data_IF_977826200966
#
_entry.id   IF_977826200966
#
_cell.length_a   1.000
_cell.length_b   1.000
_cell.length_c   1.000
_cell.angle_alpha   90.00
_cell.angle_beta   90.00
_cell.angle_gamma   90.00
#
_symmetry.space_group_name_H-M   'P 1'
#
loop_
_entity.id
_entity.type
_entity.pdbx_description
1 polymer ?
#
# COMPACT_ATOMS: atom_id res chain seq x y z
N UNK A 1 5.51 15.25 -10.79
CA UNK A 1 6.12 14.67 -9.86
C UNK A 1 6.63 15.28 -8.67
N UNK A 2 6.23 15.67 -7.18
CA UNK A 2 7.02 16.32 -6.49
C UNK A 2 7.76 15.10 -5.60
N UNK A 3 8.82 14.74 -5.86
CA UNK A 3 9.64 13.88 -4.86
C UNK A 3 10.27 14.36 -3.15
N UNK A 4 9.67 13.96 -2.42
CA UNK A 4 9.94 14.77 -0.96
C UNK A 4 10.48 13.52 -0.62
N UNK A 5 12.01 13.39 -0.57
CA UNK A 5 12.93 12.60 0.38
C UNK A 5 13.53 13.53 2.05
N UNK A 6 12.75 12.07 2.88
CA UNK A 6 13.09 12.20 4.12
C UNK A 6 14.24 11.15 4.30
N UNK A 7 15.62 11.58 4.11
CA UNK A 7 16.40 10.87 4.78
C UNK A 7 17.28 11.38 5.83
N UNK A 8 16.68 10.06 6.74
CA UNK A 8 17.43 10.38 8.68
C UNK A 8 18.67 9.56 8.30
N UNK A 9 19.72 9.76 8.06
CA UNK A 9 21.02 9.39 8.22
C UNK A 9 21.43 8.51 9.87
N UNK A 10 21.39 7.48 9.67
CA UNK A 10 21.60 6.58 10.76
C UNK A 10 22.44 5.35 10.22
N UNK A 11 23.73 5.25 11.17
CA UNK A 11 24.56 4.41 10.24
C UNK A 11 24.27 2.89 10.83
N UNK A 12 23.20 1.97 9.68
CA UNK A 12 23.60 0.53 9.70
C UNK A 12 22.71 -0.40 10.55
N UNK A 13 22.18 -1.37 9.05
CA UNK A 13 21.01 -2.07 10.03
C UNK A 13 19.39 -2.12 9.88
N UNK A 14 18.67 -3.05 10.02
CA UNK A 14 17.36 -2.71 9.44
C UNK A 14 16.61 -2.01 10.48
N UNK A 15 17.55 -1.80 11.26
CA UNK A 15 16.28 -0.71 11.95
C UNK A 15 17.03 1.09 11.79
N UNK A 16 17.72 0.83 11.18
CA UNK A 16 18.20 2.58 10.64
C UNK A 16 17.47 2.92 9.63
N UNK A 17 16.57 2.01 8.94
CA UNK A 17 15.47 2.68 7.93
C UNK A 17 14.20 3.09 8.93
N UNK A 18 13.92 4.23 8.33
CA UNK A 18 12.53 5.13 8.94
C UNK A 18 11.70 4.29 8.57
N UNK A 19 11.66 3.15 8.22
CA UNK A 19 10.76 2.13 7.38
C UNK A 19 10.28 2.41 5.85
N UNK A 20 9.51 4.23 6.07
CA UNK A 20 9.33 4.79 5.09
C UNK A 20 10.50 5.79 4.32
N UNK A 21 11.14 5.12 3.44
CA UNK A 21 12.13 6.30 2.81
C UNK A 21 11.55 7.32 1.98
N UNK A 22 10.43 6.94 1.04
CA UNK A 22 10.16 8.03 -0.07
C UNK A 22 8.27 7.93 -0.27
N UNK A 23 8.29 9.18 -0.47
CA UNK A 23 6.98 9.44 -0.80
C UNK A 23 6.80 9.83 -1.90
N UNK A 24 6.16 9.65 -3.09
CA UNK A 24 6.16 10.40 -4.67
C UNK A 24 4.32 10.31 -4.77
N UNK A 25 3.80 11.03 -5.28
CA UNK A 25 2.59 11.46 -5.70
C UNK A 25 2.08 11.25 -7.33
N UNK A 26 1.17 10.73 -7.73
CA UNK A 26 1.31 10.01 -9.60
C UNK A 26 -0.36 11.11 -9.52
N UNK A 27 -0.52 11.59 -10.68
CA UNK A 27 -2.06 11.23 -11.24
C UNK A 27 -1.87 11.16 -12.74
N UNK A 28 -3.22 10.55 -13.27
CA UNK A 28 -3.35 9.68 -14.39
C UNK A 28 -3.69 10.18 -15.53
N UNK A 29 -4.10 11.61 -15.67
CA UNK A 29 -4.24 12.66 -16.95
C UNK A 29 -4.27 13.98 -16.67
N UNK A 30 -3.47 14.50 -15.74
CA UNK A 30 -3.06 15.86 -15.91
C UNK A 30 -2.25 16.06 -15.30
N UNK A 31 -1.24 17.00 -15.36
CA UNK A 31 0.31 17.61 -14.20
C UNK A 31 -0.98 18.20 -12.98
N UNK A 32 -0.74 18.38 -11.98
CA UNK A 32 -1.27 18.75 -10.61
C UNK A 32 -1.62 20.45 -11.15
N UNK A 33 -2.63 20.51 -11.76
CA UNK A 33 -3.39 21.87 -11.71
C UNK A 33 -3.59 22.68 -10.51
N UNK A 34 -3.13 23.82 -9.74
CA UNK A 34 -3.63 24.57 -8.64
C UNK A 34 -5.25 24.24 -8.46
N UNK A 35 -5.53 23.08 -7.39
CA UNK A 35 -6.68 22.26 -6.98
C UNK A 35 -7.17 20.99 -7.35
N UNK A 36 -5.93 20.72 -8.30
CA UNK A 36 -5.62 18.77 -8.57
C UNK A 36 -5.44 18.59 -7.32
N UNK A 37 -6.01 17.27 -6.90
CA UNK A 37 -5.65 16.29 -5.73
C UNK A 37 -4.67 15.18 -6.56
N UNK A 38 -3.44 14.56 -6.06
CA UNK A 38 -3.36 13.20 -6.55
C UNK A 38 -3.94 12.06 -6.91
N UNK A 39 -3.95 11.41 -7.51
CA UNK A 39 -4.70 10.13 -7.72
C UNK A 39 -3.62 8.21 -6.92
N UNK A 40 -2.39 9.12 -7.02
CA UNK A 40 -2.02 7.79 -6.22
C UNK A 40 -0.86 7.82 -5.41
N UNK A 41 -0.61 7.43 -4.17
CA UNK A 41 0.59 7.42 -3.10
C UNK A 41 1.51 6.26 -3.53
N UNK A 42 2.25 6.57 -4.33
CA UNK A 42 3.50 5.79 -4.19
C UNK A 42 4.55 5.84 -2.48
N UNK A 43 4.33 4.52 -1.84
CA UNK A 43 5.73 4.91 -1.00
C UNK A 43 6.50 3.28 -0.80
N UNK A 44 7.44 3.99 -0.49
CA UNK A 44 8.68 3.08 -0.63
C UNK A 44 8.77 2.81 0.81
N UNK A 45 8.69 0.96 1.26
CA UNK A 45 8.50 0.88 2.18
C UNK A 45 10.38 -0.43 2.40
N UNK A 46 10.96 0.01 2.93
CA UNK A 46 12.53 -0.99 3.29
C UNK A 46 12.08 -1.89 4.18
N UNK A 47 12.56 -2.88 3.99
CA UNK A 47 12.63 -4.29 4.95
C UNK A 47 12.97 -5.66 4.16
N UNK A 48 13.06 -6.95 5.65
CA UNK A 48 13.19 -7.80 5.03
C UNK A 48 12.50 -9.18 4.92
N UNK A 49 12.31 -9.99 4.02
CA UNK A 49 11.66 -10.72 3.29
C UNK A 49 11.12 -11.77 4.45
N UNK A 50 11.23 -11.83 5.64
CA UNK A 50 10.64 -12.01 6.87
C UNK A 50 8.84 -11.48 7.12
N UNK A 51 8.32 -10.48 7.03
CA UNK A 51 7.65 -10.00 6.48
C UNK A 51 6.87 -10.37 5.59
N UNK A 52 7.02 -10.55 4.46
CA UNK A 52 6.06 -11.41 3.77
C UNK A 52 5.70 -12.70 4.03
N UNK A 53 6.79 -12.89 4.32
CA UNK A 53 6.33 -14.73 5.23
C UNK A 53 5.43 -15.01 6.17
N UNK A 54 5.50 -14.23 6.98
CA UNK A 54 4.60 -14.05 8.29
C UNK A 54 3.86 -12.97 8.30
N UNK A 55 3.28 -11.49 7.47
CA UNK A 55 2.10 -10.94 7.60
C UNK A 55 1.74 -10.74 6.64
N UNK A 56 1.76 -11.15 5.56
CA UNK A 56 1.44 -10.72 4.03
C UNK A 56 0.79 -12.58 4.07
N UNK A 57 0.09 -13.11 4.21
CA UNK A 57 -0.15 -14.62 4.16
C UNK A 57 -0.56 -14.79 2.78
N UNK A 58 1.16 -14.60 2.31
CA UNK A 58 0.94 -15.22 0.84
C UNK A 58 1.44 -17.28 0.91
N UNK A 59 0.61 -17.97 0.17
CA UNK A 59 0.86 -18.97 -0.22
C UNK A 59 2.37 -19.79 -0.14
N UNK A 60 3.17 -20.65 0.81
CA UNK A 60 4.36 -20.72 0.65
C UNK A 60 5.01 -21.18 -0.28
N UNK A 61 4.52 -21.88 -1.44
CA UNK A 61 5.07 -21.95 -2.65
C UNK A 61 5.23 -20.43 -3.49
N UNK A 62 4.88 -19.87 -3.58
CA UNK A 62 4.37 -18.30 -3.92
C UNK A 62 5.51 -17.60 -3.33
N UNK A 63 5.45 -17.77 -2.17
CA UNK A 63 6.16 -17.18 -1.50
C UNK A 63 7.78 -17.61 -1.81
N UNK A 64 8.21 -18.75 -1.45
CA UNK A 64 8.98 -19.63 -2.34
C UNK A 64 10.11 -19.40 -3.67
N UNK A 65 9.08 -19.06 -4.52
CA UNK A 65 9.43 -18.52 -6.21
C UNK A 65 9.77 -16.93 -5.89
N UNK A 66 8.92 -16.13 -5.14
CA UNK A 66 9.33 -15.15 -5.61
C UNK A 66 10.13 -14.29 -4.53
N UNK A 67 10.38 -14.88 -3.33
CA UNK A 67 10.96 -14.45 -2.22
C UNK A 67 12.39 -14.89 -2.28
N UNK A 68 12.27 -16.40 -2.49
CA UNK A 68 13.32 -17.44 -2.01
C UNK A 68 15.01 -17.08 -2.43
N UNK A 69 15.00 -16.88 -3.69
CA UNK A 69 15.96 -15.92 -4.27
C UNK A 69 16.65 -14.94 -3.29
N UNK A 70 16.02 -13.82 -2.76
CA UNK A 70 15.93 -12.79 -2.35
C UNK A 70 16.26 -13.03 -0.20
N UNK A 71 15.77 -14.01 0.11
CA UNK A 71 16.09 -14.30 1.39
C UNK A 71 17.37 -14.13 1.99
N UNK A 72 17.82 -13.07 3.13
CA UNK A 72 18.84 -12.49 3.98
C UNK A 72 19.17 -11.35 3.27
N UNK A 73 18.40 -10.92 2.08
CA UNK A 73 18.99 -9.51 1.24
C UNK A 73 18.08 -8.58 1.05
N UNK A 74 18.65 -7.08 1.50
CA UNK A 74 17.60 -6.38 1.44
C UNK A 74 16.60 -5.73 0.74
N UNK A 75 15.57 -5.51 0.61
CA UNK A 75 14.32 -5.66 0.05
C UNK A 75 13.53 -4.48 0.13
N UNK A 76 13.14 -4.12 -1.02
CA UNK A 76 12.02 -2.75 -0.69
C UNK A 76 10.72 -3.22 -1.62
N UNK A 77 9.49 -2.77 -0.83
CA UNK A 77 8.32 -2.75 -1.58
C UNK A 77 7.95 -1.40 -1.67
N UNK A 78 7.85 -1.14 -3.08
CA UNK A 78 6.66 -0.36 -4.00
C UNK A 78 5.64 -0.28 -3.37
N UNK A 79 4.62 0.57 -2.80
CA UNK A 79 3.64 0.13 -2.84
C UNK A 79 2.42 1.44 -3.15
N UNK A 80 1.63 0.74 -4.05
CA UNK A 80 0.58 2.22 -4.15
C UNK A 80 -0.83 2.10 -3.85
N UNK A 81 -1.05 3.19 -3.47
CA UNK A 81 -2.27 3.44 -3.11
C UNK A 81 -2.98 4.22 -4.02
N UNK A 82 -4.30 3.88 -3.89
CA UNK A 82 -5.59 4.72 -4.38
C UNK A 82 -5.74 5.84 -3.27
N UNK A 83 -5.63 7.26 -3.74
CA UNK A 83 -6.36 7.96 -2.81
C UNK A 83 -7.62 8.01 -2.26
N UNK A 84 -8.42 8.48 -4.12
CA UNK A 84 -9.43 8.82 -3.77
C UNK A 84 -10.39 7.45 -4.79
N UNK A 85 -11.01 6.60 -4.34
CA UNK A 85 -11.60 5.65 -4.55
C UNK A 85 -13.00 6.12 -4.89
N UNK A 86 -13.73 5.62 -5.80
CA UNK A 86 -15.36 6.33 -6.37
C UNK A 86 -16.15 5.29 -5.83
N UNK A 87 -15.79 3.88 -5.57
CA UNK A 87 -16.46 2.76 -5.13
C UNK A 87 -17.10 2.93 -3.54
N UNK A 88 -18.22 2.91 -3.08
CA UNK A 88 -18.32 2.98 -1.91
C UNK A 88 -19.05 1.97 -0.90
N UNK A 89 -18.98 1.55 0.09
CA UNK A 89 -19.05 0.03 0.78
C UNK A 89 -20.06 0.52 1.53
N UNK A 90 -20.31 -0.28 2.27
CA UNK A 90 -21.58 -0.49 3.30
C UNK A 90 -20.86 -0.76 4.82
N UNK A 91 -21.15 -0.68 5.90
CA UNK A 91 -21.00 -0.87 6.97
C UNK A 91 -22.32 -0.65 7.69
N UNK A 92 -23.22 -2.21 8.25
CA UNK A 92 -23.88 -2.41 8.89
C UNK A 92 -24.21 -2.97 10.61
N UNK A 93 -25.09 -2.65 11.84
CA UNK A 93 -25.30 -3.49 13.11
C UNK A 93 -25.43 -4.70 12.72
N UNK A 94 -24.53 -5.87 13.02
CA UNK A 94 -25.02 -7.30 12.92
C UNK A 94 -26.20 -7.44 13.59
N UNK A 95 -26.40 -6.60 14.79
CA UNK A 95 -27.37 -6.79 15.91
C UNK A 95 -27.68 -5.36 16.95
N UNK A 96 -28.51 -5.46 17.61
CA UNK A 96 -28.22 -4.60 18.82
C UNK A 96 -27.21 -4.61 19.63
N UNK A 97 -26.01 -5.95 20.39
CA UNK A 97 -25.16 -6.24 20.80
C UNK A 97 -24.15 -5.18 20.56
N UNK A 98 -23.29 -4.49 21.02
CA UNK A 98 -22.53 -3.95 20.83
C UNK A 98 -21.32 -4.65 20.62
N UNK A 99 -20.97 -5.73 21.51
CA UNK A 99 -19.99 -6.45 21.47
C UNK A 99 -19.73 -7.72 20.01
N UNK A 100 -21.53 -7.85 19.18
CA UNK A 100 -21.04 -8.10 17.78
C UNK A 100 -20.46 -7.54 16.70
N UNK A 101 -19.56 -8.03 16.24
CA UNK A 101 -18.94 -7.30 14.93
C UNK A 101 -19.57 -6.61 14.20
N UNK A 102 -19.49 -5.56 13.59
CA UNK A 102 -20.69 -5.27 12.27
C UNK A 102 -20.02 -5.85 11.08
N UNK A 103 -21.35 -6.13 10.34
CA UNK A 103 -20.61 -6.68 9.17
C UNK A 103 -20.59 -5.25 8.26
N UNK A 104 -18.99 -5.44 7.52
CA UNK A 104 -18.41 -4.77 6.46
C UNK A 104 -18.64 -4.99 5.28
N UNK A 105 -19.15 -4.55 4.28
CA UNK A 105 -18.88 -4.56 2.68
C UNK A 105 -18.11 -3.63 2.16
N UNK A 106 -16.84 -3.91 1.79
CA UNK A 106 -16.24 -2.68 0.97
C UNK A 106 -16.77 -2.05 -0.39
N UNK A 107 -17.01 -3.79 -0.85
CA UNK A 107 -17.47 -3.37 -2.54
C UNK A 107 -16.21 -2.33 -3.20
N UNK A 108 -15.26 -3.44 -2.75
CA UNK A 108 -13.67 -2.98 -3.40
C UNK A 108 -14.10 -3.05 -5.09
N UNK A 109 -14.05 -2.13 -5.70
CA UNK A 109 -13.64 -2.33 -7.33
C UNK A 109 -15.31 -2.42 -7.85
N UNK A 110 -16.60 -1.51 -7.16
CA UNK A 110 -17.59 -1.46 -7.41
C UNK A 110 -17.37 -0.41 -8.63
N UNK A 111 -16.61 0.66 -8.86
CA UNK A 111 -16.59 1.55 -9.41
C UNK A 111 -15.38 1.29 -10.75
N UNK A 112 -15.90 0.48 -12.17
CA UNK A 112 -15.08 0.18 -12.93
C UNK A 112 -13.48 1.44 -13.08
N UNK A 113 -13.99 2.83 -12.59
CA UNK A 113 -12.54 3.61 -12.75
C UNK A 113 -11.70 3.02 -11.48
N UNK A 114 -12.27 2.06 -9.98
CA UNK A 114 -11.01 2.29 -9.28
C UNK A 114 -10.16 1.21 -9.70
N UNK A 115 -10.62 0.24 -10.86
CA UNK A 115 -9.90 -0.68 -11.46
C UNK A 115 -9.12 -0.12 -12.29
N UNK A 116 -9.82 0.43 -13.07
CA UNK A 116 -8.65 1.83 -14.33
C UNK A 116 -7.47 2.29 -13.87
N UNK A 117 -7.87 2.79 -12.34
CA UNK A 117 -6.45 3.72 -11.78
C UNK A 117 -5.66 2.50 -10.64
N UNK A 118 -6.23 1.77 -10.62
CA UNK A 118 -5.01 0.45 -10.04
C UNK A 118 -4.05 -0.20 -10.69
N UNK A 119 -4.43 -0.08 -11.97
CA UNK A 119 -3.77 -0.81 -13.02
C UNK A 119 -2.51 -0.23 -14.03
N UNK A 120 -2.91 1.05 -14.16
CA UNK A 120 -2.41 1.89 -14.68
C UNK A 120 -0.83 2.47 -13.94
#
# INVERSE_FOLDING_TARGET
>A
MVLTFIIFVFSSGVLTSPGLSVLAFFNRKEPIATGNYPDHQLYFWEGVTDFAEHQLNIRPDYFEAIFGPYKDKPFYFCLSQILRPKGRGEVTLRSADPYDPPVIDPKYFSHPDDLEVIVE
#
